data_IF_957821019384
#
_entry.id   IF_957821019384
#
_cell.length_a   1.000
_cell.length_b   1.000
_cell.length_c   1.000
_cell.angle_alpha   90.00
_cell.angle_beta   90.00
_cell.angle_gamma   90.00
#
_symmetry.space_group_name_H-M   'P 1'
#
loop_
_entity.id
_entity.type
_entity.pdbx_description
1 polymer ?
#
# COMPACT_ATOMS: atom_id res chain seq x y z
N UNK A 1 17.38 16.95 6.17
CA UNK A 1 17.80 17.04 4.69
C UNK A 1 16.04 16.45 3.77
N UNK A 2 15.17 16.78 2.52
CA UNK A 2 14.20 16.21 2.75
C UNK A 2 14.37 14.98 2.03
N UNK A 3 13.54 13.82 2.35
CA UNK A 3 13.73 12.80 1.47
C UNK A 3 13.48 12.92 -0.15
N UNK A 4 14.16 12.41 -0.56
CA UNK A 4 14.64 12.11 -2.30
C UNK A 4 13.23 12.12 -2.79
N UNK A 5 12.45 11.17 -2.76
CA UNK A 5 11.06 11.38 -3.37
C UNK A 5 10.05 11.65 -2.81
N UNK A 6 10.32 12.92 -1.53
CA UNK A 6 9.31 13.04 -0.61
C UNK A 6 8.30 12.57 0.35
N UNK A 7 8.66 11.07 1.01
CA UNK A 7 8.40 10.51 1.58
C UNK A 7 9.34 9.81 2.88
N UNK A 8 9.42 9.74 3.86
CA UNK A 8 9.95 9.32 4.93
C UNK A 8 9.96 7.57 5.03
N UNK A 9 10.81 7.15 5.88
CA UNK A 9 10.31 5.55 6.43
C UNK A 9 9.47 5.37 7.15
N UNK A 10 8.27 4.55 6.98
CA UNK A 10 7.53 4.34 7.37
C UNK A 10 5.95 5.27 7.39
N UNK A 11 6.69 5.62 6.23
CA UNK A 11 5.60 6.49 5.71
C UNK A 11 4.93 6.39 4.14
N UNK A 12 3.48 6.42 3.90
CA UNK A 12 3.54 6.62 2.34
C UNK A 12 2.52 7.66 2.12
N UNK A 13 2.87 7.88 0.64
CA UNK A 13 1.66 9.37 0.37
C UNK A 13 1.55 9.36 -1.06
N UNK A 14 0.02 9.58 -1.92
CA UNK A 14 -0.24 9.52 -3.11
C UNK A 14 0.28 11.06 -3.87
N UNK A 15 0.80 11.24 -4.33
CA UNK A 15 0.87 12.32 -5.52
C UNK A 15 -0.28 12.66 -6.66
N UNK A 16 -0.30 13.87 -6.87
CA UNK A 16 -1.17 14.41 -7.91
C UNK A 16 -1.28 13.57 -9.12
N UNK A 17 -0.81 12.56 -9.03
CA UNK A 17 -0.81 11.72 -10.68
C UNK A 17 -1.50 10.33 -9.91
N UNK A 18 -1.62 10.26 -8.72
CA UNK A 18 -2.03 8.88 -8.14
C UNK A 18 -0.96 8.10 -8.10
N UNK A 19 0.47 8.51 -8.40
CA UNK A 19 1.44 6.98 -7.39
C UNK A 19 1.44 7.61 -6.33
N UNK A 20 1.32 6.03 -5.73
CA UNK A 20 1.42 6.46 -4.60
C UNK A 20 2.99 5.83 -3.78
N UNK A 21 3.68 7.03 -3.53
CA UNK A 21 5.11 6.77 -2.61
C UNK A 21 5.29 6.06 -1.26
N UNK A 22 5.83 5.27 -1.16
CA UNK A 22 6.00 4.27 -0.39
C UNK A 22 7.41 4.17 0.50
N UNK A 23 7.84 5.06 1.70
CA UNK A 23 9.01 4.84 2.26
C UNK A 23 9.22 3.58 3.14
N UNK A 24 9.31 2.17 2.29
CA UNK A 24 9.53 0.93 2.19
C UNK A 24 10.92 0.06 3.16
N UNK A 25 12.27 1.67 3.64
CA UNK A 25 13.15 1.33 3.76
C UNK A 25 14.33 2.42 4.43
N UNK A 26 15.07 2.48 5.01
CA UNK A 26 16.25 3.62 5.22
C UNK A 26 16.68 4.00 3.72
N UNK A 27 16.75 4.82 3.09
CA UNK A 27 17.03 5.60 1.69
C UNK A 27 16.52 4.27 0.73
N UNK A 28 15.83 3.69 0.48
CA UNK A 28 14.47 2.46 0.44
C UNK A 28 13.27 2.86 -0.23
N UNK A 29 12.70 3.22 -1.46
CA UNK A 29 11.12 3.60 -1.89
C UNK A 29 10.27 2.85 -2.63
N UNK A 30 9.17 2.49 -2.43
CA UNK A 30 8.32 1.49 -3.20
C UNK A 30 7.46 2.39 -4.21
N UNK A 31 7.58 2.55 -5.38
CA UNK A 31 6.32 3.13 -6.13
C UNK A 31 5.47 2.33 -6.49
N UNK A 32 4.23 2.90 -6.44
CA UNK A 32 3.02 1.94 -6.60
C UNK A 32 1.94 2.89 -7.82
N UNK A 33 2.00 2.54 -9.54
CA UNK A 33 1.63 3.69 -9.74
C UNK A 33 0.11 3.11 -10.67
N UNK A 34 -1.02 3.70 -10.92
CA UNK A 34 -1.55 2.88 -12.41
C UNK A 34 -0.90 2.33 -13.56
N UNK A 35 -1.49 0.86 -14.40
CA UNK A 35 -0.39 0.20 -15.29
C UNK A 35 -0.19 1.02 -16.09
N UNK A 36 -1.12 2.36 -16.54
CA UNK A 36 -1.12 3.15 -17.77
C UNK A 36 -0.27 4.42 -17.69
N UNK A 37 0.40 4.57 -16.36
CA UNK A 37 1.45 5.54 -15.81
C UNK A 37 2.37 5.45 -15.90
N UNK A 38 3.34 6.00 -17.01
CA UNK A 38 4.41 5.87 -16.93
C UNK A 38 5.16 6.32 -16.16
N UNK A 39 6.02 6.06 -14.82
CA UNK A 39 6.69 6.35 -13.44
C UNK A 39 7.61 6.78 -14.13
N UNK A 40 7.76 8.75 -14.26
CA UNK A 40 9.09 9.33 -14.18
C UNK A 40 9.37 9.82 -13.09
N UNK A 41 10.49 9.60 -12.24
CA UNK A 41 10.45 9.81 -11.05
C UNK A 41 11.47 11.24 -10.72
N UNK A 42 11.57 12.07 -10.61
CA UNK A 42 12.48 13.76 -10.05
C UNK A 42 12.83 13.35 -9.00
N UNK A 43 14.43 12.72 -8.70
CA UNK A 43 15.18 12.85 -7.72
C UNK A 43 15.55 14.26 -7.33
N UNK A 44 16.09 14.45 -5.72
CA UNK A 44 16.13 16.05 -5.50
C UNK A 44 17.79 15.66 -5.79
N UNK A 45 18.07 15.22 -7.01
CA UNK A 45 19.45 15.63 -7.58
C UNK A 45 20.95 14.23 -6.68
N UNK A 46 20.32 13.62 -5.99
CA UNK A 46 20.98 12.74 -5.36
C UNK A 46 20.99 11.31 -6.93
N UNK A 47 21.96 10.85 -6.89
CA UNK A 47 22.10 8.99 -7.50
C UNK A 47 21.13 8.15 -6.68
N UNK A 48 20.68 7.58 -7.61
CA UNK A 48 19.00 6.27 -7.21
C UNK A 48 19.44 5.38 -8.54
N UNK A 49 19.25 4.42 -7.91
CA UNK A 49 18.59 3.34 -8.55
C UNK A 49 17.30 2.82 -8.97
N UNK A 50 16.54 2.79 -9.90
CA UNK A 50 15.42 2.55 -10.31
C UNK A 50 15.36 0.99 -10.96
N UNK A 51 14.54 -0.37 -10.16
CA UNK A 51 14.15 -1.02 -11.00
C UNK A 51 12.70 -1.33 -11.38
N UNK A 52 12.68 -1.96 -12.08
CA UNK A 52 10.99 -2.46 -12.06
C UNK A 52 10.60 -3.76 -11.66
N UNK A 53 10.01 -4.03 -10.11
CA UNK A 53 9.77 -5.28 -9.66
C UNK A 53 7.90 -5.55 -10.08
N UNK A 54 7.19 -4.91 -11.08
CA UNK A 54 5.92 -4.95 -10.86
C UNK A 54 5.68 -6.69 -10.95
N UNK A 55 6.33 -7.34 -12.20
CA UNK A 55 6.21 -8.81 -12.57
C UNK A 55 6.08 -10.00 -11.02
N UNK A 56 7.04 -8.95 -10.40
CA UNK A 56 7.39 -10.17 -9.13
C UNK A 56 6.47 -10.06 -7.88
N UNK A 57 5.66 -9.55 -8.53
CA UNK A 57 4.63 -8.88 -6.72
C UNK A 57 3.41 -9.45 -6.93
N UNK A 58 2.75 -9.19 -6.28
CA UNK A 58 1.56 -9.26 -5.52
C UNK A 58 0.97 -8.14 -5.06
N UNK A 59 -0.26 -7.78 -5.60
CA UNK A 59 -0.97 -6.72 -4.99
C UNK A 59 -2.09 -7.07 -4.68
N UNK A 60 -2.88 -6.75 -2.72
CA UNK A 60 -4.41 -7.02 -2.38
C UNK A 60 -4.11 -5.80 -2.17
N UNK A 61 -5.86 -5.03 -2.57
CA UNK A 61 -6.45 -4.45 -1.42
C UNK A 61 -7.45 -4.71 -0.21
N UNK A 62 -7.36 -4.54 0.83
CA UNK A 62 -8.15 -4.99 1.74
C UNK A 62 -8.97 -3.18 2.50
N UNK A 63 -10.34 -3.20 2.01
CA UNK A 63 -11.17 -2.41 2.19
C UNK A 63 -12.28 -2.40 3.58
N UNK A 64 -12.53 -1.24 3.99
CA UNK A 64 -13.49 -1.36 4.98
C UNK A 64 -13.30 -1.09 6.63
N UNK A 65 -14.23 -0.75 7.56
CA UNK A 65 -14.31 -0.40 8.97
C UNK A 65 -13.67 -1.64 9.55
N UNK A 66 -13.73 -3.24 8.98
CA UNK A 66 -13.18 -4.36 9.41
C UNK A 66 -11.82 -4.99 9.34
N UNK A 67 -11.19 -3.59 8.71
CA UNK A 67 -10.19 -4.56 8.22
C UNK A 67 -9.31 -4.72 9.29
N UNK A 68 -8.63 -3.98 10.03
CA UNK A 68 -7.79 -4.27 11.05
C UNK A 68 -8.10 -5.08 12.17
N UNK A 69 -9.62 -5.80 11.74
CA UNK A 69 -9.56 -7.01 12.70
C UNK A 69 -9.78 -7.96 11.85
N UNK A 70 -9.35 -7.97 10.96
CA UNK A 70 -9.61 -9.17 9.90
C UNK A 70 -7.55 -9.42 9.61
N UNK A 71 -6.78 -8.49 10.04
CA UNK A 71 -5.35 -8.32 10.15
C UNK A 71 -5.08 -8.34 11.35
N UNK A 72 -5.63 -8.27 12.20
CA UNK A 72 -5.60 -8.87 13.81
C UNK A 72 -5.03 -10.62 13.72
N UNK A 73 -5.55 -10.85 12.91
CA UNK A 73 -5.47 -12.47 13.00
C UNK A 73 -4.79 -12.94 12.29
N UNK A 74 -3.92 -12.71 11.41
CA UNK A 74 -2.69 -12.60 10.56
C UNK A 74 -1.76 -12.22 10.59
N UNK A 75 -1.50 -10.51 11.55
CA UNK A 75 -0.39 -9.63 11.86
C UNK A 75 -0.84 -9.45 12.97
N UNK A 76 1.01 -9.13 13.56
CA UNK A 76 1.19 -8.95 15.20
C UNK A 76 1.23 -7.88 15.21
N UNK A 77 1.15 -6.73 14.31
CA UNK A 77 1.29 -4.71 14.46
C UNK A 77 0.11 -4.65 14.86
N UNK A 78 0.09 -3.42 16.05
CA UNK A 78 -1.05 -2.47 16.82
C UNK A 78 -1.41 -2.13 15.40
N UNK A 79 -2.96 -1.89 14.95
CA UNK A 79 -3.18 -1.12 13.56
C UNK A 79 -4.14 -0.24 14.06
N UNK A 80 -4.47 0.10 15.55
CA UNK A 80 -4.86 1.23 16.07
C UNK A 80 -4.45 2.81 15.51
N UNK A 81 -4.72 3.44 15.65
CA UNK A 81 -4.60 4.74 14.53
C UNK A 81 -3.65 5.47 15.14
N UNK A 82 -3.64 5.54 16.21
CA UNK A 82 -1.74 6.16 17.21
C UNK A 82 -0.54 5.24 17.03
N UNK A 83 -1.00 4.22 16.29
CA UNK A 83 0.32 3.14 15.94
C UNK A 83 0.62 3.45 14.60
N UNK A 84 -0.49 3.21 13.99
CA UNK A 84 -0.30 3.24 12.34
C UNK A 84 -1.39 4.10 12.02
N UNK A 85 -1.43 5.34 11.62
CA UNK A 85 -2.70 6.24 11.33
C UNK A 85 -2.16 6.54 9.84
N UNK A 86 -3.24 6.73 8.95
CA UNK A 86 -3.34 6.97 7.78
C UNK A 86 -1.95 7.24 6.78
N UNK A 87 -1.24 6.61 5.96
CA UNK A 87 -0.42 6.80 5.31
C UNK A 87 1.11 5.62 5.78
N UNK A 88 0.63 5.16 7.14
CA UNK A 88 1.42 4.07 8.07
C UNK A 88 1.92 3.46 6.99
N UNK A 89 3.55 3.18 6.60
CA UNK A 89 3.81 1.66 5.85
C UNK A 89 4.47 1.22 6.62
N UNK A 90 4.94 -0.21 6.39
CA UNK A 90 5.74 -1.05 7.44
C UNK A 90 5.84 -2.83 6.68
N UNK A 91 6.85 -3.41 7.02
CA UNK A 91 6.93 -4.59 6.97
C UNK A 91 6.73 -5.07 7.96
N UNK A 92 6.11 -5.94 7.71
CA UNK A 92 5.94 -7.78 8.97
C UNK A 92 5.24 -8.62 8.93
N UNK A 93 5.25 -9.56 9.31
CA UNK A 93 4.60 -10.85 8.88
C UNK A 93 3.27 -11.03 8.68
N UNK A 94 2.73 -11.38 8.14
CA UNK A 94 1.10 -11.23 7.37
C UNK A 94 0.53 -12.78 7.03
N UNK A 95 -0.04 -13.38 7.50
CA UNK A 95 -0.02 -15.14 7.43
C UNK A 95 1.46 -15.56 7.46
N UNK A 96 2.35 -15.29 8.03
CA UNK A 96 3.72 -16.43 8.19
C UNK A 96 4.35 -15.49 6.58
N UNK A 97 4.23 -14.70 5.77
CA UNK A 97 4.31 -14.15 4.71
C UNK A 97 4.83 -12.88 4.93
N UNK A 98 6.14 -12.48 4.69
CA UNK A 98 7.02 -10.83 4.73
C UNK A 98 5.90 -10.05 3.56
N UNK A 99 5.64 -9.30 4.18
CA UNK A 99 4.24 -8.46 3.63
C UNK A 99 4.88 -6.58 3.31
N UNK A 100 4.75 -6.12 2.59
CA UNK A 100 4.75 -4.70 2.81
C UNK A 100 3.08 -4.57 3.17
N UNK A 101 2.88 -3.63 4.57
CA UNK A 101 1.33 -3.31 4.81
C UNK A 101 1.59 -1.73 4.57
N UNK A 102 0.59 -1.09 3.56
CA UNK A 102 0.69 0.57 3.50
C UNK A 102 -1.02 0.77 3.81
N UNK A 103 -1.59 1.60 5.21
CA UNK A 103 -2.35 2.10 4.68
C UNK A 103 -2.76 3.52 4.26
N UNK A 104 -3.45 3.11 3.19
CA UNK A 104 -3.88 4.00 2.37
C UNK A 104 -5.52 4.28 2.19
N UNK A 105 -6.21 4.97 3.32
CA UNK A 105 -7.57 5.08 3.47
C UNK A 105 -8.00 5.55 1.53
N UNK A 106 -9.54 5.58 1.56
CA UNK A 106 -9.84 6.29 0.25
C UNK A 106 -10.08 7.38 0.54
N UNK A 107 -10.66 7.92 -0.79
CA UNK A 107 -11.39 9.71 -0.65
C UNK A 107 -12.16 9.37 -0.10
N UNK A 108 -13.26 8.89 0.41
CA UNK A 108 -14.41 8.86 1.65
C UNK A 108 -13.99 8.89 2.75
N UNK A 109 -12.75 8.66 2.97
CA UNK A 109 -12.70 7.91 4.77
C UNK A 109 -12.88 6.42 4.82
N UNK A 110 -12.89 5.74 3.92
CA UNK A 110 -12.77 4.31 4.07
C UNK A 110 -11.78 3.85 4.49
N UNK A 111 -11.50 2.94 5.40
CA UNK A 111 -10.11 2.63 5.89
C UNK A 111 -9.86 1.32 4.46
N UNK A 112 -8.25 1.67 4.55
CA UNK A 112 -7.92 0.59 3.37
C UNK A 112 -6.30 0.50 3.61
N UNK A 113 -6.18 -0.79 3.08
CA UNK A 113 -4.73 -1.35 3.32
C UNK A 113 -4.03 -1.70 1.89
N UNK A 114 -3.10 -1.47 1.30
CA UNK A 114 -2.48 -2.09 0.51
C UNK A 114 -1.56 -3.59 1.57
N UNK A 115 -1.75 -4.87 0.55
CA UNK A 115 -0.74 -5.55 1.26
C UNK A 115 0.07 -6.19 -0.42
N UNK A 116 1.29 -6.24 0.04
CA UNK A 116 2.28 -6.35 -1.40
C UNK A 116 3.39 -7.53 -0.66
N UNK A 117 3.11 -8.44 -1.44
CA UNK A 117 3.91 -9.37 -0.89
C UNK A 117 4.61 -10.66 -2.45
N UNK A 118 5.28 -10.88 -2.42
CA UNK A 118 6.08 -11.98 -3.54
C UNK A 118 4.85 -12.38 -4.43
N UNK A 119 4.81 -12.35 -6.15
CA UNK A 119 3.84 -13.08 -6.46
C UNK A 119 3.32 -14.58 -6.41
N UNK A 120 4.90 -15.28 -6.08
CA UNK A 120 4.15 -16.63 -5.83
C UNK A 120 3.55 -16.63 -4.46
N UNK A 121 3.26 -16.14 -3.55
CA UNK A 121 2.68 -16.33 -2.33
C UNK A 121 1.30 -15.39 -2.11
N UNK A 122 1.17 -14.72 -3.75
CA UNK A 122 -0.39 -13.83 -3.38
C UNK A 122 -1.29 -14.13 -3.73
N UNK A 123 -2.00 -15.73 -3.85
CA UNK A 123 -2.80 -16.49 -3.75
C UNK A 123 -3.30 -17.16 -2.73
N UNK A 124 -1.94 -17.60 -1.60
CA UNK A 124 -2.12 -17.34 -0.52
C UNK A 124 -2.46 -16.78 0.22
N UNK A 125 -1.88 -15.50 0.41
CA UNK A 125 -2.33 -14.14 0.91
C UNK A 125 -3.59 -13.89 0.74
N UNK A 126 -4.60 -14.21 -0.64
CA UNK A 126 -5.76 -13.81 -1.04
C UNK A 126 -6.82 -14.75 -0.37
N UNK A 127 -6.34 -15.83 -0.32
CA UNK A 127 -6.73 -17.26 0.70
C UNK A 127 -6.99 -16.92 1.62
N UNK A 128 -6.15 -16.85 2.82
CA UNK A 128 -5.83 -16.36 4.11
C UNK A 128 -6.43 -15.22 4.79
N UNK A 129 -6.73 -14.07 3.51
CA UNK A 129 -7.22 -12.70 3.84
C UNK A 129 -8.69 -13.01 3.91
N UNK A 130 -9.46 -14.06 3.02
CA UNK A 130 -11.17 -14.38 2.92
C UNK A 130 -11.19 -15.33 3.74
N UNK A 131 -10.41 -16.40 5.02
CA UNK A 131 -10.67 -17.32 5.69
C UNK A 131 -10.79 -16.39 6.94
N UNK A 132 -9.82 -15.37 7.31
CA UNK A 132 -9.92 -14.56 8.13
C UNK A 132 -11.00 -13.85 8.57
N UNK A 133 -11.09 -13.17 7.35
CA UNK A 133 -12.49 -12.06 7.13
C UNK A 133 -13.77 -13.21 6.93
N UNK A 134 -14.27 -14.38 6.95
CA UNK A 134 -15.18 -14.82 7.11
C UNK A 134 -16.00 -14.90 8.05
N UNK A 135 -15.92 -14.34 9.01
CA UNK A 135 -16.78 -13.71 10.53
C UNK A 135 -17.38 -12.51 10.33
N UNK A 136 -16.84 -12.26 9.27
CA UNK A 136 -17.25 -10.22 9.15
C UNK A 136 -17.68 -10.23 7.65
N UNK A 137 -18.22 -11.10 7.00
CA UNK A 137 -18.59 -11.43 5.54
C UNK A 137 -17.80 -10.90 4.77
N UNK A 138 -16.73 -11.24 4.35
CA UNK A 138 -15.87 -10.52 3.54
C UNK A 138 -16.00 -10.59 2.22
N UNK A 139 -15.89 -9.96 1.45
CA UNK A 139 -16.74 -9.87 0.24
C UNK A 139 -15.09 -9.83 -0.77
N UNK A 140 -15.49 -10.31 -2.14
CA UNK A 140 -14.41 -10.02 -3.27
C UNK A 140 -14.91 -8.67 -4.13
N UNK A 141 -14.47 -7.63 -4.21
CA UNK A 141 -14.41 -7.00 -5.42
C UNK A 141 -13.18 -6.73 -6.15
N UNK A 142 -13.87 -6.45 -7.52
CA UNK A 142 -12.61 -6.15 -8.68
C UNK A 142 -11.66 -5.04 -7.89
N UNK A 143 -10.52 -5.05 -8.38
CA UNK A 143 -9.22 -4.03 -8.04
C UNK A 143 -9.15 -3.11 -7.96
N UNK A 144 -9.52 -1.81 -7.89
CA UNK A 144 -9.95 -0.70 -7.98
C UNK A 144 -8.72 0.26 -7.66
N UNK A 145 -8.20 1.17 -8.99
CA UNK A 145 -7.46 1.95 -8.51
C UNK A 145 -8.43 3.31 -7.37
N UNK A 146 -7.91 3.59 -6.46
CA UNK A 146 -8.63 4.67 -5.83
C UNK A 146 -8.85 6.11 -7.19
N UNK A 147 -10.09 6.68 -6.64
CA UNK A 147 -10.38 7.84 -7.35
C UNK A 147 -8.97 8.48 -7.57
N UNK A 148 -8.99 9.02 -8.74
CA UNK A 148 -8.32 10.33 -8.48
C UNK A 148 -8.89 11.86 -8.96
N UNK A 149 -8.68 12.38 -7.74
CA UNK A 149 -9.07 13.70 -8.24
C UNK A 149 -9.27 14.19 -9.01
N UNK A 150 -9.84 14.76 -9.91
CA UNK A 150 -9.59 15.32 -11.22
C UNK A 150 -9.91 16.61 -10.66
N UNK A 151 -9.75 17.46 -10.07
CA UNK A 151 -10.33 18.59 -9.64
C UNK A 151 -8.47 19.29 -9.78
N UNK A 152 -8.18 19.41 -11.08
CA UNK A 152 -7.25 20.56 -11.56
C UNK A 152 -6.00 21.02 -11.91
N UNK A 153 -6.54 20.48 -13.03
CA UNK A 153 -5.53 21.25 -14.33
C UNK A 153 -6.60 21.79 -15.30
N UNK A 154 -6.97 23.50 -14.17
CA UNK A 154 -7.64 24.50 -15.29
C UNK A 154 -6.64 25.68 -15.44
N UNK A 155 -5.89 25.37 -15.96
CA UNK A 155 -4.98 26.55 -17.06
C UNK A 155 -4.16 27.07 -15.74
#
# INVERSE_FOLDING_TARGET
AEPPFGVAFGRARRDDRGVLHVGSGPDEWLLLAPPSLPVRVLSSGKPFTMVDVTHGRALVRLTGERAPDVLAKLCAIDLADRVTPNGAAFRSAVAKLVTDVVRDDLGDGTRSYLLHCERSSGQYLFDALLDAGAEFVIEVDGFSLPPHDDRGTAT
#
